data_IF_882260658637
#
_entry.id   IF_882260658637
#
_cell.length_a   1.000
_cell.length_b   1.000
_cell.length_c   1.000
_cell.angle_alpha   90.00
_cell.angle_beta   90.00
_cell.angle_gamma   90.00
#
_symmetry.space_group_name_H-M   'P 1'
#
loop_
_entity.id
_entity.type
_entity.pdbx_description
1 polymer ?
#
# COMPACT_ATOMS: atom_id res chain seq x y z
N UNK A 1 -8.37 -13.91 28.94
CA UNK A 1 -6.95 -14.38 28.71
C UNK A 1 -6.95 -15.50 28.15
N UNK A 2 -7.65 -16.47 28.12
CA UNK A 2 -7.70 -17.65 27.92
C UNK A 2 -7.72 -18.12 26.41
N UNK A 3 -8.07 -17.51 25.79
CA UNK A 3 -7.93 -17.69 24.30
C UNK A 3 -6.69 -17.08 23.60
N UNK A 4 -5.81 -16.18 23.79
CA UNK A 4 -4.67 -15.69 23.68
C UNK A 4 -3.95 -16.99 23.77
N UNK A 5 -3.62 -18.26 25.04
CA UNK A 5 -2.76 -19.20 24.89
C UNK A 5 -3.20 -20.36 23.97
N UNK A 6 -4.46 -20.38 23.69
CA UNK A 6 -5.19 -21.19 22.67
C UNK A 6 -3.94 -21.04 21.73
N UNK A 7 -3.95 -19.91 20.69
CA UNK A 7 -3.93 -19.24 19.40
C UNK A 7 -2.06 -19.68 19.53
N UNK A 8 -1.30 -19.20 21.09
CA UNK A 8 0.15 -19.55 20.67
C UNK A 8 0.54 -20.80 20.97
N UNK A 9 -0.38 -21.83 21.53
CA UNK A 9 -0.05 -23.03 21.32
C UNK A 9 -0.33 -24.02 19.76
N UNK A 10 -1.34 -23.18 19.19
CA UNK A 10 -1.70 -23.62 17.54
C UNK A 10 -0.74 -23.60 17.05
N UNK A 11 0.28 -22.02 17.27
CA UNK A 11 1.14 -21.79 15.94
C UNK A 11 2.53 -22.42 16.62
N UNK A 12 2.29 -22.74 17.95
CA UNK A 12 4.40 -23.65 17.91
C UNK A 12 3.88 -24.79 17.62
N UNK A 13 2.95 -25.36 17.78
CA UNK A 13 2.57 -26.86 17.35
C UNK A 13 2.86 -26.65 15.89
N UNK A 14 2.01 -25.36 14.76
CA UNK A 14 2.56 -25.60 13.33
C UNK A 14 4.09 -25.36 13.21
N UNK A 15 4.79 -24.44 14.05
CA UNK A 15 6.07 -24.01 13.50
C UNK A 15 7.45 -25.57 13.77
N UNK A 16 6.83 -26.44 14.75
CA UNK A 16 7.23 -27.54 15.14
C UNK A 16 7.13 -28.54 14.10
N UNK A 17 5.65 -28.54 13.28
CA UNK A 17 5.56 -29.46 12.41
C UNK A 17 6.39 -28.95 11.14
N UNK A 18 6.36 -27.94 10.61
CA UNK A 18 6.95 -27.08 9.57
C UNK A 18 8.66 -27.38 9.60
N UNK A 19 9.09 -27.21 10.96
CA UNK A 19 10.47 -27.50 11.80
C UNK A 19 10.70 -29.03 11.25
N UNK A 20 9.96 -30.30 11.45
CA UNK A 20 10.17 -31.59 11.41
C UNK A 20 10.49 -32.03 9.79
N UNK A 21 9.05 -31.04 9.05
CA UNK A 21 9.35 -31.15 7.89
C UNK A 21 10.14 -30.98 7.03
N UNK A 22 10.66 -29.76 7.47
CA UNK A 22 11.77 -28.93 6.67
C UNK A 22 13.13 -29.93 7.25
N UNK A 23 13.44 -30.36 8.17
CA UNK A 23 14.49 -31.51 8.24
C UNK A 23 14.25 -32.49 7.58
N UNK A 24 13.13 -32.93 7.68
CA UNK A 24 12.93 -34.33 7.04
C UNK A 24 13.19 -34.21 5.47
N UNK A 25 12.46 -33.42 4.67
CA UNK A 25 13.43 -33.06 3.41
C UNK A 25 14.63 -32.51 2.98
N UNK A 26 15.30 -31.67 4.28
CA UNK A 26 16.26 -31.29 3.75
C UNK A 26 17.60 -32.66 4.05
N UNK A 27 17.21 -33.63 5.08
CA UNK A 27 17.62 -34.85 5.20
C UNK A 27 17.60 -35.65 3.97
N UNK A 28 16.76 -35.78 3.42
CA UNK A 28 16.32 -36.23 2.13
C UNK A 28 17.10 -35.71 0.81
N UNK A 29 17.24 -34.56 0.66
CA UNK A 29 18.23 -33.93 -0.30
C UNK A 29 19.85 -33.77 -0.14
N UNK A 30 20.11 -34.42 0.90
CA UNK A 30 21.23 -35.38 1.26
C UNK A 30 22.44 -33.50 1.21
N UNK A 31 22.13 -32.28 1.50
CA UNK A 31 22.22 -31.15 1.27
C UNK A 31 23.67 -31.01 1.48
N UNK A 32 23.81 -31.49 3.60
CA UNK A 32 24.58 -31.34 4.33
C UNK A 32 25.67 -32.16 4.08
N UNK A 33 25.52 -33.83 3.22
CA UNK A 33 26.80 -34.43 2.91
C UNK A 33 27.01 -33.46 1.61
N UNK A 34 26.53 -32.72 0.72
CA UNK A 34 27.24 -31.93 0.02
C UNK A 34 27.64 -30.72 0.20
N UNK A 35 27.39 -29.60 1.44
CA UNK A 35 27.82 -29.08 1.77
C UNK A 35 29.47 -29.45 2.45
N UNK A 36 29.22 -30.95 2.89
CA UNK A 36 30.74 -31.53 3.65
C UNK A 36 31.71 -31.68 2.29
N UNK A 37 31.18 -32.17 1.28
CA UNK A 37 32.35 -32.33 0.19
C UNK A 37 32.84 -31.48 -0.57
N UNK A 38 32.25 -30.29 -0.32
CA UNK A 38 32.76 -29.23 -1.15
C UNK A 38 33.17 -27.96 -0.12
N UNK A 39 34.15 -28.55 0.72
CA UNK A 39 35.37 -27.63 1.74
C UNK A 39 35.93 -26.50 1.01
N UNK A 40 35.88 -26.20 -0.38
CA UNK A 40 36.67 -25.69 -1.30
C UNK A 40 35.69 -24.94 -2.20
N UNK A 41 34.76 -24.12 -1.39
CA UNK A 41 33.88 -23.49 -2.57
C UNK A 41 34.22 -22.12 -2.17
N UNK A 42 35.18 -21.68 -3.73
CA UNK A 42 35.93 -20.51 -3.72
C UNK A 42 35.15 -19.20 -3.24
N UNK A 43 36.02 -18.46 -2.13
CA UNK A 43 35.20 -17.31 -1.77
C UNK A 43 34.18 -16.62 -2.86
N UNK A 44 34.13 -16.35 -4.05
CA UNK A 44 32.92 -15.77 -4.78
C UNK A 44 31.78 -16.71 -4.56
N UNK A 45 31.64 -18.09 -4.56
CA UNK A 45 30.91 -18.86 -4.64
C UNK A 45 29.43 -18.86 -3.08
N UNK A 46 30.49 -18.63 -2.26
CA UNK A 46 30.02 -18.58 -0.40
C UNK A 46 29.32 -17.17 -1.18
N UNK A 47 30.16 -15.91 -1.53
CA UNK A 47 29.44 -14.49 -1.45
C UNK A 47 28.18 -14.56 -1.90
N UNK A 48 28.00 -15.29 -3.05
CA UNK A 48 26.72 -15.48 -4.33
C UNK A 48 25.72 -16.30 -3.44
N UNK A 49 25.93 -17.12 -2.62
CA UNK A 49 24.99 -17.90 -1.54
C UNK A 49 24.63 -17.15 -0.91
N UNK A 50 24.89 -16.48 -0.07
CA UNK A 50 24.93 -15.04 1.11
C UNK A 50 23.96 -14.06 0.54
N UNK A 51 24.37 -13.52 -0.62
CA UNK A 51 23.51 -12.60 -1.67
C UNK A 51 22.13 -13.28 -1.90
N UNK A 52 22.33 -14.21 -2.26
CA UNK A 52 20.92 -14.81 -2.76
C UNK A 52 20.06 -15.16 -1.38
N UNK A 53 20.87 -15.55 -0.48
CA UNK A 53 20.07 -15.27 0.59
C UNK A 53 19.53 -14.22 1.44
N UNK A 54 20.39 -13.41 1.37
CA UNK A 54 19.42 -11.99 1.41
C UNK A 54 18.52 -11.31 0.29
N UNK A 55 18.94 -11.76 -0.67
CA UNK A 55 17.70 -11.63 -1.64
C UNK A 55 16.14 -11.81 -1.25
N UNK A 56 16.20 -13.28 -1.00
CA UNK A 56 15.32 -14.26 -0.35
C UNK A 56 14.58 -13.34 1.05
N UNK A 57 15.34 -13.29 2.03
CA UNK A 57 14.71 -12.51 3.16
C UNK A 57 13.91 -11.10 2.40
N UNK A 58 15.00 -10.27 1.92
CA UNK A 58 14.37 -9.39 1.52
C UNK A 58 12.63 -9.57 0.41
N UNK A 59 12.74 -10.61 -0.40
CA UNK A 59 11.33 -11.30 -1.13
C UNK A 59 10.46 -11.43 0.06
N UNK A 60 10.88 -12.44 1.04
CA UNK A 60 9.90 -12.66 2.38
C UNK A 60 9.17 -11.57 2.82
N UNK A 61 9.71 -10.65 3.25
CA UNK A 61 9.86 -8.89 3.88
C UNK A 61 8.82 -8.56 3.32
N UNK A 62 9.22 -8.49 1.85
CA UNK A 62 8.34 -7.53 1.30
C UNK A 62 7.39 -7.93 0.54
N UNK A 63 6.85 -9.65 0.75
CA UNK A 63 5.54 -10.36 0.40
C UNK A 63 4.48 -10.34 1.88
N UNK A 64 5.07 -9.87 2.83
CA UNK A 64 4.30 -10.03 4.72
C UNK A 64 2.86 -9.30 4.41
N UNK A 65 2.56 -8.18 3.19
CA UNK A 65 1.21 -7.42 2.97
C UNK A 65 0.53 -8.50 2.48
N UNK A 66 1.03 -9.01 1.80
CA UNK A 66 -0.36 -10.08 0.96
C UNK A 66 -0.92 -10.73 1.58
N UNK A 67 -0.37 -11.29 3.07
CA UNK A 67 -1.03 -12.00 4.03
C UNK A 67 -2.25 -11.23 4.90
N UNK A 68 -2.37 -10.07 4.93
CA UNK A 68 -3.01 -8.94 5.20
C UNK A 68 -4.78 -9.14 5.09
N UNK A 69 -5.38 -9.27 6.07
CA UNK A 69 -6.98 -9.23 6.12
C UNK A 69 -7.46 -7.75 4.88
N UNK A 70 -7.79 -8.14 3.73
CA UNK A 70 -7.77 -6.88 2.70
C UNK A 70 -9.13 -6.20 3.04
N UNK A 71 -9.79 -6.49 3.85
CA UNK A 71 -11.00 -5.88 3.77
C UNK A 71 -11.15 -4.61 5.43
N UNK A 72 -10.29 -5.59 6.76
CA UNK A 72 -9.73 -4.85 7.45
C UNK A 72 -8.97 -3.62 6.99
N UNK A 73 -7.58 -3.92 6.53
CA UNK A 73 -6.70 -3.05 5.53
C UNK A 73 -7.17 -1.61 4.97
N UNK A 74 -8.67 -2.18 3.86
CA UNK A 74 -9.49 -0.99 3.59
C UNK A 74 -9.71 -0.29 4.15
N UNK A 75 -11.10 -0.99 5.03
CA UNK A 75 -11.05 0.24 6.09
C UNK A 75 -10.74 0.61 6.70
N UNK A 76 -8.61 0.49 7.52
CA UNK A 76 -8.32 0.84 8.15
C UNK A 76 -7.69 2.67 7.34
N UNK A 77 -7.38 2.03 5.99
CA UNK A 77 -7.52 3.49 4.67
C UNK A 77 -8.77 4.12 4.54
N UNK A 78 -9.32 3.63 4.32
CA UNK A 78 -10.50 4.94 4.60
C UNK A 78 -10.91 5.70 5.34
N UNK A 79 -10.42 5.41 6.52
CA UNK A 79 -10.62 5.81 7.81
C UNK A 79 -9.48 7.05 8.39
N UNK A 80 -8.58 6.78 7.53
CA UNK A 80 -7.45 7.88 7.90
C UNK A 80 -7.45 8.48 6.39
N UNK A 81 -7.75 8.27 4.87
CA UNK A 81 -7.76 9.08 4.28
C UNK A 81 -9.34 9.76 5.12
N UNK A 82 -10.22 9.44 5.15
CA UNK A 82 -11.83 10.17 5.65
C UNK A 82 -11.20 11.06 6.36
N UNK A 83 -10.61 11.19 7.56
CA UNK A 83 -10.50 11.69 8.70
C UNK A 83 -8.99 13.06 8.09
N UNK A 84 -7.96 12.68 7.50
CA UNK A 84 -7.60 13.75 6.81
C UNK A 84 -8.05 14.66 6.04
N UNK A 85 -8.48 13.79 5.38
CA UNK A 85 -8.48 14.59 3.75
C UNK A 85 -10.54 14.51 3.75
N UNK A 86 -11.17 14.48 4.74
CA UNK A 86 -12.57 15.11 5.04
C UNK A 86 -13.36 14.12 3.55
N UNK A 87 -13.00 12.92 2.94
CA UNK A 87 -13.68 12.39 1.59
C UNK A 87 -14.09 11.63 2.24
N UNK A 88 -15.44 10.77 1.77
CA UNK A 88 -16.31 9.43 1.78
C UNK A 88 -15.75 8.99 0.62
N UNK A 89 -15.73 7.89 0.44
CA UNK A 89 -15.39 6.75 -0.45
C UNK A 89 -16.23 5.81 -0.86
N UNK A 90 -17.09 5.58 -2.24
CA UNK A 90 -17.77 4.34 -2.38
C UNK A 90 -16.94 3.24 -2.30
N UNK A 91 -17.82 2.07 -1.47
CA UNK A 91 -17.52 0.96 -0.83
C UNK A 91 -17.27 -0.10 -2.02
N UNK A 92 -16.85 -0.29 -2.88
CA UNK A 92 -17.13 -1.36 -3.88
C UNK A 92 -15.85 -2.46 -3.76
N UNK A 93 -14.50 -1.63 -3.46
CA UNK A 93 -13.37 -1.56 -4.53
C UNK A 93 -12.48 -2.38 -3.94
N UNK A 94 -11.90 -3.56 -5.10
CA UNK A 94 -10.68 -4.42 -4.60
C UNK A 94 -9.59 -3.41 -3.89
N UNK A 95 -9.11 -4.18 -2.85
CA UNK A 95 -7.58 -3.39 -2.72
C UNK A 95 -6.37 -4.62 -2.90
N UNK A 96 -5.40 -4.11 -3.88
CA UNK A 96 -4.57 -4.77 -4.26
C UNK A 96 -3.28 -4.74 -3.93
N UNK A 97 -2.14 -5.37 -3.73
CA UNK A 97 -0.78 -5.00 -2.90
C UNK A 97 0.10 -5.25 -4.43
N UNK A 98 1.02 -4.39 -4.45
CA UNK A 98 2.35 -3.93 -5.68
C UNK A 98 3.42 -3.98 -4.80
N UNK A 99 4.22 -4.42 -5.36
CA UNK A 99 5.63 -4.30 -4.91
C UNK A 99 6.46 -3.13 -5.90
N UNK A 100 6.11 -3.34 -7.21
CA UNK A 100 7.23 -2.38 -8.01
C UNK A 100 6.20 -1.26 -8.47
N UNK A 101 6.56 0.12 -8.51
CA UNK A 101 8.43 0.27 -8.41
C UNK A 101 8.82 0.74 -6.58
N UNK A 102 7.49 0.95 -5.52
CA UNK A 102 7.82 0.96 -4.16
C UNK A 102 6.67 -0.06 -3.63
N UNK A 103 7.26 -0.60 -2.78
CA UNK A 103 5.49 -1.35 -2.07
C UNK A 103 4.89 -0.33 -1.80
N UNK A 104 3.50 -1.01 -2.42
CA UNK A 104 2.13 0.31 -2.02
C UNK A 104 0.62 -0.77 -2.27
N UNK A 105 -0.53 0.12 -2.13
CA UNK A 105 -1.48 -0.69 -2.18
C UNK A 105 -2.28 0.09 -3.61
N UNK A 106 -3.07 -0.63 -4.39
CA UNK A 106 -4.04 -0.15 -5.19
C UNK A 106 -5.39 -0.09 -5.08
N UNK A 107 -6.57 1.01 -5.27
CA UNK A 107 -7.68 0.80 -5.39
C UNK A 107 -8.05 1.11 -7.07
N UNK A 108 -8.58 0.07 -7.33
CA UNK A 108 -8.87 0.70 -8.75
C UNK A 108 -10.32 1.36 -8.71
N UNK A 109 -11.03 2.08 -9.59
CA UNK A 109 -12.20 2.25 -10.03
C UNK A 109 -12.71 2.89 -8.61
N UNK A 110 -12.11 4.10 -8.30
CA UNK A 110 -12.72 4.27 -6.47
C UNK A 110 -13.98 5.92 -7.14
N UNK A 111 -14.86 5.70 -6.82
CA UNK A 111 -15.58 7.23 -6.92
C UNK A 111 -15.22 7.63 -5.57
N UNK A 112 -15.10 9.01 -5.22
CA UNK A 112 -14.81 9.63 -4.21
C UNK A 112 -15.50 11.28 -3.95
N UNK A 113 -16.30 10.71 -2.85
CA UNK A 113 -17.90 11.94 -2.40
C UNK A 113 -17.47 12.67 -1.68
N UNK A 114 -17.91 13.98 -2.44
CA UNK A 114 -17.65 15.17 -1.00
C UNK A 114 -18.46 15.23 0.28
N UNK A 115 -18.51 15.95 1.11
CA UNK A 115 -19.24 16.36 2.34
C UNK A 115 -21.26 15.85 2.05
N UNK A 116 -21.44 16.23 0.27
CA UNK A 116 -22.82 16.18 -0.08
C UNK A 116 -22.90 15.04 -0.02
N UNK A 117 -22.05 14.34 -0.26
CA UNK A 117 -22.20 12.83 -1.41
C UNK A 117 -22.36 13.06 -2.67
N UNK A 118 -22.02 14.27 -3.00
CA UNK A 118 -21.93 14.05 -4.53
C UNK A 118 -20.53 13.95 -5.08
N UNK A 119 -20.28 13.19 -6.21
CA UNK A 119 -19.07 12.80 -7.00
C UNK A 119 -17.93 14.04 -7.11
N UNK A 120 -16.99 14.00 -6.03
CA UNK A 120 -15.96 14.64 -6.14
C UNK A 120 -14.81 14.34 -7.46
N UNK A 121 -14.39 13.29 -7.25
CA UNK A 121 -13.36 12.35 -8.13
C UNK A 121 -14.11 11.24 -8.49
N UNK A 122 -14.03 11.06 -9.90
CA UNK A 122 -13.74 9.37 -10.62
C UNK A 122 -12.00 8.87 -10.45
N UNK A 123 -11.70 8.07 -9.85
CA UNK A 123 -10.59 7.50 -9.52
C UNK A 123 -10.08 6.24 -10.53
N UNK A 124 -9.44 6.24 -11.48
CA UNK A 124 -8.99 5.03 -12.05
C UNK A 124 -8.22 3.92 -11.21
N UNK A 125 -6.99 4.70 -10.64
CA UNK A 125 -5.90 4.08 -9.56
C UNK A 125 -5.64 4.73 -8.44
N UNK A 126 -6.07 4.64 -7.30
CA UNK A 126 -5.34 5.25 -6.49
C UNK A 126 -4.41 4.06 -5.76
N UNK A 127 -3.31 4.81 -6.01
CA UNK A 127 -2.04 4.18 -5.29
C UNK A 127 -1.68 4.89 -3.77
N UNK A 128 -1.55 3.98 -2.83
CA UNK A 128 -1.35 4.02 -1.18
C UNK A 128 0.14 3.78 -0.98
N UNK A 129 0.80 4.88 -0.95
CA UNK A 129 2.13 4.26 -0.59
C UNK A 129 1.97 4.38 0.68
N UNK A 130 3.06 3.40 1.89
CA UNK A 130 2.85 3.82 3.18
C UNK A 130 4.83 3.10 3.43
N UNK A 131 4.56 3.42 5.48
CA UNK A 131 5.93 3.96 5.93
C UNK A 131 5.94 2.26 6.07
N UNK A 132 7.28 1.52 5.36
CA UNK A 132 7.59 0.54 5.85
C UNK A 132 8.15 0.01 7.00
N UNK A 133 8.75 1.03 7.82
CA UNK A 133 9.01 0.83 9.41
C UNK A 133 8.06 -0.01 10.10
N UNK A 134 6.53 0.68 9.93
CA UNK A 134 6.15 0.05 11.01
C UNK A 134 4.78 -0.64 10.19
N UNK A 135 4.75 -1.27 9.12
CA UNK A 135 3.94 -1.71 8.27
C UNK A 135 3.87 -3.32 8.32
N UNK A 136 4.26 -4.17 9.27
CA UNK A 136 4.78 -5.34 10.50
C UNK A 136 3.32 -5.64 11.38
N UNK A 137 2.99 -4.70 11.55
CA UNK A 137 1.26 -4.33 12.27
C UNK A 137 0.50 -2.95 11.24
N UNK A 138 -0.23 -4.10 10.91
CA UNK A 138 -1.66 -3.53 10.22
C UNK A 138 -2.29 -2.27 10.37
N UNK A 139 -2.49 -2.17 12.02
CA UNK A 139 -3.22 -1.17 12.67
C UNK A 139 -2.29 0.26 12.74
N UNK A 140 -1.05 -0.34 12.52
CA UNK A 140 -0.13 1.01 12.46
C UNK A 140 0.45 2.01 10.93
N UNK A 141 -0.35 0.82 10.41
CA UNK A 141 0.55 1.21 8.75
C UNK A 141 0.22 3.07 8.42
N UNK A 142 0.94 3.82 8.29
CA UNK A 142 0.80 5.29 8.02
C UNK A 142 0.81 5.46 6.53
N UNK A 143 0.35 6.38 5.99
CA UNK A 143 -0.15 7.00 4.77
C UNK A 143 0.85 7.57 4.57
N UNK A 144 2.01 7.39 3.45
CA UNK A 144 2.79 8.60 3.49
C UNK A 144 2.61 9.17 2.03
N UNK A 145 2.27 8.81 0.94
CA UNK A 145 1.80 9.49 -0.21
C UNK A 145 0.54 8.82 -0.87
N UNK A 146 -0.41 9.45 -1.31
CA UNK A 146 -1.04 9.00 -2.36
C UNK A 146 -1.24 9.46 -3.72
N UNK A 147 -1.36 8.48 -4.84
CA UNK A 147 -1.07 8.95 -6.44
C UNK A 147 -2.35 8.51 -6.46
N UNK A 148 -3.15 9.87 -6.89
CA UNK A 148 -4.17 9.82 -8.08
C UNK A 148 -3.60 9.92 -9.50
N UNK A 149 -4.16 8.30 -10.34
CA UNK A 149 -3.65 8.50 -11.66
C UNK A 149 -5.45 7.77 -12.84
N UNK A 150 -5.03 8.40 -13.42
CA UNK A 150 -6.08 8.64 -14.29
C UNK A 150 -7.33 8.73 -13.88
N UNK A 151 -7.19 9.97 -12.97
CA UNK A 151 -8.69 10.76 -12.60
C UNK A 151 -9.65 11.46 -13.52
N UNK A 152 -10.41 11.90 -12.93
CA UNK A 152 -11.47 12.99 -13.30
C UNK A 152 -12.11 13.64 -12.14
N UNK A 153 -11.48 14.66 -11.91
CA UNK A 153 -12.00 15.58 -10.90
C UNK A 153 -13.51 16.72 -11.33
N UNK A 154 -14.44 16.63 -10.26
CA UNK A 154 -15.36 17.49 -10.86
C UNK A 154 -15.10 18.64 -10.12
N UNK A 155 -15.18 19.62 -9.86
CA UNK A 155 -14.61 21.22 -9.76
C UNK A 155 -15.95 22.20 -9.82
N UNK A 156 -16.71 22.47 -8.89
CA UNK A 156 -17.29 23.34 -8.53
C UNK A 156 -17.20 24.68 -7.53
N UNK A 157 -18.30 25.35 -7.48
CA UNK A 157 -17.94 26.68 -6.06
C UNK A 157 -18.07 25.93 -4.90
N UNK A 158 -19.05 24.87 -4.71
CA UNK A 158 -19.67 24.22 -3.76
C UNK A 158 -18.00 23.43 -3.22
N UNK A 159 -17.19 22.51 -4.01
CA UNK A 159 -16.39 21.54 -3.50
C UNK A 159 -14.64 22.28 -3.73
N UNK A 160 -14.91 23.49 -3.74
CA UNK A 160 -13.51 23.76 -3.65
C UNK A 160 -12.43 23.87 -2.84
N UNK A 161 -13.43 24.04 -1.86
CA UNK A 161 -12.78 23.33 -0.12
C UNK A 161 -11.18 22.64 -0.61
N UNK A 162 -11.27 21.32 -0.80
CA UNK A 162 -10.77 20.36 -1.39
C UNK A 162 -9.39 20.71 -2.07
N UNK A 163 -10.04 21.56 -3.31
CA UNK A 163 -8.42 21.94 -4.00
C UNK A 163 -7.67 22.82 -3.43
N UNK A 164 -8.28 23.92 -2.79
CA UNK A 164 -7.88 25.17 -2.01
C UNK A 164 -6.64 24.52 -0.65
N UNK A 165 -7.72 23.48 -0.22
CA UNK A 165 -6.38 22.41 0.87
C UNK A 165 -5.61 22.37 0.77
N UNK A 166 -5.20 21.34 -0.54
CA UNK A 166 -4.37 20.83 -1.76
C UNK A 166 -3.37 22.09 -2.01
N UNK A 167 -3.77 22.99 -2.47
CA UNK A 167 -3.06 24.30 -2.58
C UNK A 167 -2.39 24.86 -1.24
N UNK A 168 -2.71 24.82 -0.06
CA UNK A 168 -2.10 25.65 1.37
C UNK A 168 -1.78 24.54 1.81
N UNK A 169 -1.34 23.06 1.17
CA UNK A 169 -0.55 22.54 1.99
C UNK A 169 -1.14 21.76 3.35
N UNK A 170 -2.43 22.00 3.57
CA UNK A 170 -2.78 21.67 5.22
C UNK A 170 -2.82 20.16 5.49
N UNK A 171 -3.08 19.38 4.04
CA UNK A 171 -2.45 17.33 4.48
C UNK A 171 -0.95 17.49 5.01
N UNK A 172 -0.89 18.12 6.53
CA UNK A 172 0.24 17.53 7.12
C UNK A 172 0.81 15.64 7.01
N UNK A 173 1.71 15.93 6.23
CA UNK A 173 3.33 14.47 6.18
C UNK A 173 2.44 13.78 5.67
N UNK A 174 1.74 13.81 4.21
CA UNK A 174 1.06 13.24 3.26
C UNK A 174 1.60 14.00 2.15
N UNK A 175 2.00 13.47 0.96
CA UNK A 175 2.20 13.75 -0.21
C UNK A 175 1.45 13.21 -1.17
N UNK A 176 0.52 14.40 -1.94
CA UNK A 176 -0.27 14.06 -2.89
C UNK A 176 0.23 13.84 -4.20
N UNK A 177 -0.05 13.08 -5.07
CA UNK A 177 0.45 13.51 -6.54
C UNK A 177 -0.79 13.38 -7.42
N UNK A 178 -1.37 14.08 -8.20
CA UNK A 178 -2.09 13.76 -9.29
C UNK A 178 -1.67 13.47 -11.01
N UNK A 179 -2.09 12.53 -11.59
CA UNK A 179 -1.29 12.43 -12.75
C UNK A 179 -1.96 11.47 -13.71
N UNK A 180 -2.04 12.30 -15.06
CA UNK A 180 -2.75 11.62 -16.33
C UNK A 180 -4.15 11.90 -16.00
N UNK A 181 -4.35 12.91 -15.14
CA UNK A 181 -5.96 13.30 -14.54
C UNK A 181 -6.49 14.16 -15.77
N UNK A 182 -7.79 14.89 -15.25
CA UNK A 182 -8.59 15.98 -15.61
C UNK A 182 -9.21 16.69 -14.68
N UNK A 183 -9.23 17.61 -14.64
CA UNK A 183 -10.24 18.85 -13.47
C UNK A 183 -11.48 19.28 -14.72
N UNK A 184 -12.83 18.98 -14.49
CA UNK A 184 -13.63 19.14 -15.13
C UNK A 184 -14.40 20.64 -14.58
N UNK A 185 -14.16 21.64 -14.34
CA UNK A 185 -14.69 23.00 -13.88
C UNK A 185 -16.06 22.94 -14.35
N UNK A 186 -17.16 23.26 -13.19
CA UNK A 186 -18.64 22.94 -13.90
C UNK A 186 -19.22 24.09 -13.10
N UNK A 187 -20.41 24.79 -13.85
CA UNK A 187 -21.29 25.98 -13.09
C UNK A 187 -21.84 24.77 -12.19
N UNK A 188 -23.31 25.87 -11.17
CA UNK A 188 -23.90 25.55 -10.59
C UNK A 188 -25.09 24.47 -11.29
N UNK A 189 -25.73 24.13 -12.56
CA UNK A 189 -26.38 24.02 -13.31
C UNK A 189 -25.62 22.46 -13.67
N UNK A 190 -24.07 21.83 -13.51
CA UNK A 190 -23.65 20.51 -13.76
C UNK A 190 -22.89 21.06 -14.98
N UNK A 191 -22.85 22.29 -15.63
CA UNK A 191 -22.49 21.86 -17.46
C UNK A 191 -20.88 22.01 -17.07
N UNK A 192 -20.04 21.72 -18.31
CA UNK A 192 -18.89 21.76 -18.02
C UNK A 192 -18.58 22.74 -19.06
N UNK A 193 -18.08 24.05 -18.04
CA UNK A 193 -17.48 25.58 -18.42
C UNK A 193 -16.20 25.21 -19.40
N UNK A 194 -14.98 24.75 -18.81
CA UNK A 194 -13.71 24.30 -19.39
C UNK A 194 -13.08 22.76 -18.54
N UNK A 195 -11.80 22.13 -19.20
CA UNK A 195 -11.78 20.95 -18.86
C UNK A 195 -9.83 21.24 -18.80
N UNK A 196 -9.25 21.08 -17.47
CA UNK A 196 -7.70 21.20 -17.61
C UNK A 196 -7.56 19.92 -17.43
N UNK A 197 -6.58 19.44 -17.99
CA UNK A 197 -5.30 18.02 -18.09
C UNK A 197 -4.63 18.25 -17.68
N UNK A 198 -4.13 17.29 -16.62
CA UNK A 198 -3.16 17.35 -15.58
C UNK A 198 -1.66 16.08 -15.92
N UNK A 199 -0.73 16.00 -16.62
CA UNK A 199 0.08 15.27 -16.58
C UNK A 199 0.65 14.88 -15.53
N UNK A 200 1.29 15.65 -14.36
CA UNK A 200 1.87 15.53 -13.01
C UNK A 200 1.57 16.45 -12.34
N UNK A 201 1.09 16.63 -11.27
CA UNK A 201 1.12 17.64 -10.24
C UNK A 201 1.47 16.65 -8.91
N UNK A 202 2.31 17.71 -7.92
CA UNK A 202 2.89 17.06 -6.72
C UNK A 202 2.70 18.19 -5.51
N UNK A 203 1.78 17.84 -4.62
CA UNK A 203 1.85 18.57 -3.81
C UNK A 203 2.65 17.59 -2.34
N UNK A 204 3.10 18.37 -1.54
CA UNK A 204 4.21 17.94 -0.66
C UNK A 204 4.33 18.84 0.64
N UNK A 205 4.08 18.69 1.89
CA UNK A 205 4.54 19.31 3.20
C UNK A 205 6.13 19.74 2.98
N UNK A 206 6.48 21.00 3.26
CA UNK A 206 8.12 22.24 3.13
C UNK A 206 7.48 21.62 4.82
N UNK A 207 7.88 21.15 5.75
CA UNK A 207 9.03 21.79 7.15
C UNK A 207 9.83 22.72 6.85
N UNK A 208 9.38 23.45 7.26
CA UNK A 208 10.54 24.75 7.05
C UNK A 208 11.16 24.59 8.36
#
# INVERSE_FOLDING_TARGET
MESHNKFFKILQKKILQIDSLLKRNLNKLNIFNYLDKKKNLKKSNQFFLILVFFIFLISVYLSIPTLYDKNKLKLEFENQISQKFNLTFDSLVSLNYQIFPKPHFVIKNLSILDNEKKELAEVKNLKIFFSLKKFLNPKSIQINSLVFENSNFNLTDKNSDFFIKLLDNDFLNTTIVIKDSNIFYRNLSEEVLFINNIKNIKYYYNSK
#
